data_IF_105109166679
#
_entry.id   IF_105109166679
#
_cell.length_a   1.000
_cell.length_b   1.000
_cell.length_c   1.000
_cell.angle_alpha   90.00
_cell.angle_beta   90.00
_cell.angle_gamma   90.00
#
_symmetry.space_group_name_H-M   'P 1'
#
loop_
_entity.id
_entity.type
_entity.pdbx_description
1 polymer ?
#
# COMPACT_ATOMS: atom_id res chain seq x y z
N UNK A 1 -4.28 -14.09 -7.62
CA UNK A 1 -3.81 -12.88 -8.53
C UNK A 1 -2.48 -12.30 -7.39
N UNK A 2 -1.33 -12.02 -8.38
CA UNK A 2 -0.13 -11.47 -7.91
C UNK A 2 -0.99 -9.88 -7.41
N UNK A 3 -0.12 -9.34 -6.53
CA UNK A 3 -0.63 -7.65 -6.04
C UNK A 3 -0.05 -7.06 -6.97
N UNK A 4 -1.14 -6.11 -7.48
CA UNK A 4 -1.39 -5.13 -8.63
C UNK A 4 -1.61 -3.32 -7.87
N UNK A 5 -0.92 -2.45 -8.30
CA UNK A 5 -1.62 -0.95 -8.29
C UNK A 5 -2.24 -0.44 -9.32
N UNK A 6 -2.96 -0.57 -9.04
CA UNK A 6 -4.08 -0.28 -10.15
C UNK A 6 -4.20 0.93 -10.69
N UNK A 7 -3.64 2.17 -9.66
CA UNK A 7 -3.74 3.50 -10.08
C UNK A 7 -4.97 3.83 -10.26
N UNK A 8 -5.95 3.54 -9.16
CA UNK A 8 -7.62 3.84 -9.52
C UNK A 8 -8.42 4.27 -8.08
N UNK A 9 -7.86 4.61 -7.31
CA UNK A 9 -8.25 4.77 -6.03
C UNK A 9 -8.56 6.26 -6.06
N UNK A 10 -9.30 6.84 -4.76
CA UNK A 10 -9.14 8.69 -4.90
C UNK A 10 -8.30 8.68 -3.96
N UNK A 11 -7.37 10.44 -4.54
CA UNK A 11 -6.21 10.57 -4.17
C UNK A 11 -6.60 10.88 -2.39
N UNK A 12 -7.80 10.72 -1.71
CA UNK A 12 -7.19 10.19 -0.25
C UNK A 12 -7.38 9.37 0.51
N UNK A 13 -6.94 8.09 -0.85
CA UNK A 13 -6.61 7.06 -0.08
C UNK A 13 -8.19 5.61 -0.12
N UNK A 14 -8.86 6.18 -0.52
CA UNK A 14 -10.58 6.02 -0.25
C UNK A 14 -10.82 4.74 -1.63
N UNK A 15 -11.11 3.76 -1.09
CA UNK A 15 -11.60 3.07 -2.17
C UNK A 15 -12.89 3.44 -2.93
N UNK A 16 -12.90 3.26 -4.67
CA UNK A 16 -13.40 3.42 -5.54
C UNK A 16 -14.65 2.45 -6.04
N UNK A 17 -15.88 2.56 -6.75
CA UNK A 17 -16.90 1.18 -6.68
C UNK A 17 -16.07 0.66 -7.87
N UNK A 18 -15.58 1.06 -8.67
CA UNK A 18 -14.76 0.56 -9.95
C UNK A 18 -13.38 -0.22 -9.43
N UNK A 19 -12.91 0.11 -8.49
CA UNK A 19 -11.83 -0.87 -7.96
C UNK A 19 -12.31 -1.84 -7.16
N UNK A 20 -13.70 -2.06 -6.53
CA UNK A 20 -14.53 -3.39 -5.90
C UNK A 20 -14.76 -4.10 -6.99
N UNK A 21 -15.24 -3.57 -8.65
CA UNK A 21 -15.10 -4.58 -9.14
C UNK A 21 -14.51 -5.27 -10.14
N UNK A 22 -13.33 -4.39 -10.09
CA UNK A 22 -11.90 -5.00 -10.54
C UNK A 22 -11.70 -6.40 -10.16
N UNK A 23 -11.46 -6.14 -8.60
CA UNK A 23 -11.44 -7.20 -7.71
C UNK A 23 -12.34 -8.34 -7.44
N UNK A 24 -13.76 -8.38 -7.71
CA UNK A 24 -14.68 -8.87 -7.88
C UNK A 24 -14.56 -9.72 -8.91
N UNK A 25 -14.87 -9.10 -10.33
CA UNK A 25 -14.18 -9.85 -11.68
C UNK A 25 -13.39 -11.01 -11.54
N UNK A 26 -12.28 -10.67 -10.73
CA UNK A 26 -10.76 -11.83 -10.95
C UNK A 26 -10.93 -12.89 -9.71
N UNK A 27 -11.75 -12.57 -8.57
CA UNK A 27 -12.04 -13.96 -7.77
C UNK A 27 -13.21 -14.96 -8.40
N UNK A 28 -13.10 -16.06 -7.55
CA UNK A 28 -13.60 -16.93 -8.07
C UNK A 28 -12.77 -18.38 -8.47
N UNK A 29 -11.12 -18.18 -8.80
CA UNK A 29 -10.06 -18.77 -8.88
C UNK A 29 -9.88 -19.11 -7.65
N UNK A 30 -9.08 -20.36 -7.68
CA UNK A 30 -7.81 -20.85 -6.07
C UNK A 30 -6.98 -19.72 -5.39
N UNK A 31 -6.69 -18.78 -6.68
CA UNK A 31 -5.47 -17.83 -5.91
C UNK A 31 -5.63 -16.76 -4.90
N UNK A 32 -5.35 -16.37 -3.85
CA UNK A 32 -5.92 -15.95 -3.42
C UNK A 32 -5.23 -14.38 -4.04
N UNK A 33 -6.03 -13.34 -3.66
CA UNK A 33 -6.11 -11.94 -4.10
C UNK A 33 -5.70 -11.04 -3.30
N UNK A 34 -4.24 -10.57 -3.60
CA UNK A 34 -3.29 -9.29 -3.19
C UNK A 34 -3.51 -8.19 -3.04
N UNK A 35 -4.79 -7.68 -2.38
CA UNK A 35 -5.21 -6.08 -2.22
C UNK A 35 -3.88 -5.44 -2.08
N UNK A 36 -4.03 -4.10 -2.83
CA UNK A 36 -3.40 -3.34 -2.77
C UNK A 36 -2.49 -2.81 -1.61
N UNK A 37 -1.04 -2.29 -1.89
CA UNK A 37 -0.15 -1.88 -0.97
C UNK A 37 -0.75 -1.12 0.08
N UNK A 38 -0.85 -1.30 1.97
CA UNK A 38 -0.71 -0.05 2.32
C UNK A 38 0.24 0.96 2.84
N UNK A 39 0.61 1.24 2.13
CA UNK A 39 1.61 2.57 2.30
C UNK A 39 2.12 2.64 3.87
N UNK A 40 2.97 2.91 4.35
CA UNK A 40 3.03 3.25 5.64
C UNK A 40 3.72 4.75 5.68
N UNK A 41 2.55 5.80 5.51
CA UNK A 41 2.76 7.04 5.88
C UNK A 41 1.70 7.54 6.91
N UNK A 42 2.22 8.84 7.48
CA UNK A 42 1.40 10.06 8.24
C UNK A 42 0.95 10.82 7.46
N UNK A 43 1.63 11.02 6.34
CA UNK A 43 0.69 12.20 5.42
C UNK A 43 0.88 11.69 4.14
N UNK A 44 -0.07 11.56 2.98
CA UNK A 44 0.44 11.95 1.29
C UNK A 44 0.12 13.40 1.03
N UNK A 45 0.41 14.14 0.03
CA UNK A 45 0.12 15.27 -0.51
C UNK A 45 -0.80 15.09 -1.81
N UNK A 46 -1.90 15.73 -2.28
CA UNK A 46 -3.10 15.53 -3.05
C UNK A 46 -2.53 15.51 -4.65
N UNK A 47 -1.25 15.59 -4.88
CA UNK A 47 -0.73 16.04 -6.28
C UNK A 47 -0.72 14.43 -7.08
N UNK A 48 -1.47 13.92 -7.94
CA UNK A 48 -1.13 13.10 -9.13
C UNK A 48 -1.42 11.90 -8.66
N UNK A 49 -0.95 11.17 -7.81
CA UNK A 49 -0.80 9.59 -7.87
C UNK A 49 -2.29 9.11 -7.27
N UNK A 50 -2.38 8.82 -8.34
CA UNK A 50 -3.74 7.47 -8.52
C UNK A 50 -3.05 6.88 -8.09
N UNK A 51 -2.88 6.39 -7.10
CA UNK A 51 -2.34 5.20 -6.57
C UNK A 51 -3.15 4.49 -5.50
N UNK A 52 -3.15 3.22 -6.11
CA UNK A 52 -4.26 2.39 -5.50
C UNK A 52 -3.69 1.72 -4.04
N UNK A 53 -2.64 2.63 -3.64
CA UNK A 53 -2.66 2.53 -1.93
C UNK A 53 -3.55 3.12 -1.02
N UNK A 54 -4.47 2.36 -0.05
CA UNK A 54 -5.13 2.34 0.75
C UNK A 54 -4.25 2.96 1.86
N UNK A 55 -4.27 4.43 2.42
CA UNK A 55 -3.67 4.98 3.63
C UNK A 55 -4.06 3.37 5.08
N UNK A 56 -3.02 3.43 6.18
CA UNK A 56 -3.02 3.14 7.16
C UNK A 56 -4.16 3.38 7.56
N UNK A 57 -4.49 5.06 7.58
CA UNK A 57 -5.71 4.98 8.48
C UNK A 57 -6.79 4.84 7.83
N UNK A 58 -6.72 4.53 6.15
CA UNK A 58 -8.32 4.09 5.76
C UNK A 58 -8.50 3.12 5.64
N UNK A 59 -7.50 2.28 6.38
CA UNK A 59 -7.65 0.39 6.28
C UNK A 59 -9.24 0.03 6.60
N UNK A 60 -9.63 0.44 8.25
CA UNK A 60 -10.98 0.27 8.58
C UNK A 60 -12.23 0.52 7.82
N UNK A 61 -11.90 1.15 6.82
CA UNK A 61 -13.15 1.67 5.99
C UNK A 61 -12.88 0.81 4.34
N UNK A 62 -12.61 0.28 4.45
CA UNK A 62 -12.29 -0.39 3.07
C UNK A 62 -12.47 -1.86 3.23
N UNK A 63 -13.61 -2.69 3.55
CA UNK A 63 -14.09 -3.66 4.11
C UNK A 63 -14.66 -4.24 2.68
N UNK A 64 -14.86 -3.48 1.76
CA UNK A 64 -15.46 -3.91 0.48
C UNK A 64 -15.16 -4.38 -0.47
N UNK A 65 -13.62 -4.20 -0.75
CA UNK A 65 -12.89 -5.50 -1.70
C UNK A 65 -13.09 -6.71 -0.85
N UNK A 66 -12.42 -6.61 0.27
CA UNK A 66 -12.20 -7.98 0.92
C UNK A 66 -13.78 -9.02 1.02
N UNK A 67 -14.71 -8.01 1.32
CA UNK A 67 -16.35 -8.66 0.75
C UNK A 67 -16.12 -9.23 -0.37
N UNK A 68 -16.38 -8.27 -1.08
CA UNK A 68 -15.99 -8.42 -2.86
C UNK A 68 -15.55 -9.58 -3.24
N UNK A 69 -14.14 -9.94 -2.93
CA UNK A 69 -13.43 -11.26 -3.08
C UNK A 69 -13.78 -12.51 -2.63
N UNK A 70 -14.29 -12.34 -0.95
CA UNK A 70 -14.45 -13.41 -0.21
C UNK A 70 -16.36 -13.78 -0.44
N UNK A 71 -16.99 -12.98 -1.24
CA UNK A 71 -18.27 -13.46 -1.95
C UNK A 71 -18.00 -14.50 -3.49
N UNK A 72 -17.15 -14.42 -3.85
CA UNK A 72 -16.64 -15.54 -4.54
C UNK A 72 -16.12 -16.38 -4.14
N UNK A 73 -15.51 -17.10 -3.41
CA UNK A 73 -15.08 -17.84 -2.49
C UNK A 73 -13.56 -17.50 -2.66
N UNK A 74 -13.07 -16.64 -2.74
CA UNK A 74 -11.67 -16.71 -2.90
C UNK A 74 -10.86 -16.07 -1.36
N UNK A 75 -10.04 -16.29 -1.07
CA UNK A 75 -9.43 -15.49 0.13
C UNK A 75 -8.48 -14.15 -0.36
N UNK A 76 -9.21 -13.27 0.71
CA UNK A 76 -8.57 -11.66 0.39
C UNK A 76 -7.65 -11.70 1.32
N UNK A 77 -6.03 -10.99 0.80
CA UNK A 77 -5.07 -11.38 1.38
C UNK A 77 -4.19 -9.65 1.44
N UNK A 78 -3.97 -8.98 1.84
CA UNK A 78 -3.88 -7.47 1.93
C UNK A 78 -1.88 -7.70 1.58
N UNK A 79 -1.75 -6.90 0.74
CA UNK A 79 0.09 -6.29 0.70
C UNK A 79 0.20 -5.41 1.76
N UNK A 80 1.25 -5.39 2.65
CA UNK A 80 2.06 -4.27 3.43
C UNK A 80 3.30 -3.85 2.86
N UNK A 81 3.37 -2.80 2.18
CA UNK A 81 4.45 -2.12 1.76
C UNK A 81 5.05 -0.96 2.20
N UNK A 82 6.27 -0.84 1.93
CA UNK A 82 7.51 0.72 2.20
C UNK A 82 7.87 0.40 0.82
N UNK A 83 7.73 2.19 0.19
CA UNK A 83 8.64 2.09 -1.43
C UNK A 83 9.85 2.16 -1.00
N UNK A 84 10.35 2.63 -0.18
CA UNK A 84 12.19 2.94 0.64
C UNK A 84 12.51 3.39 -0.69
N UNK A 85 13.97 3.35 -0.85
CA UNK A 85 14.66 4.23 -2.48
C UNK A 85 14.09 4.38 -3.76
N UNK A 86 13.01 3.35 -3.85
CA UNK A 86 12.56 3.02 -4.96
C UNK A 86 10.58 4.18 -5.08
N UNK A 87 10.65 5.13 -4.06
CA UNK A 87 9.35 5.81 -3.63
C UNK A 87 10.11 7.03 -4.76
N UNK A 88 8.94 7.77 -5.35
CA UNK A 88 8.82 8.99 -5.91
C UNK A 88 8.35 10.18 -4.47
N UNK A 89 9.54 10.94 -4.38
CA UNK A 89 9.11 11.96 -3.46
C UNK A 89 7.96 12.25 -3.58
N UNK A 90 7.58 12.95 -4.43
CA UNK A 90 6.09 13.86 -4.19
C UNK A 90 5.12 12.62 -4.14
N UNK A 91 5.28 11.26 -4.03
CA UNK A 91 4.17 10.39 -3.61
C UNK A 91 4.35 10.47 -1.53
N UNK A 92 5.46 11.06 -1.20
CA UNK A 92 5.54 10.92 0.33
C UNK A 92 5.76 12.66 0.78
N UNK A 93 4.67 13.58 -0.12
CA UNK A 93 4.63 14.85 0.44
C UNK A 93 5.89 15.67 0.10
N UNK A 94 6.79 15.55 -0.64
CA UNK A 94 8.02 15.81 -0.87
C UNK A 94 9.06 15.34 -0.39
N UNK A 95 9.00 14.14 0.94
CA UNK A 95 9.83 14.09 1.87
C UNK A 95 11.20 13.25 1.19
N UNK A 96 12.36 13.35 1.45
CA UNK A 96 13.46 12.96 1.42
C UNK A 96 12.99 10.47 1.70
N UNK A 97 13.17 9.88 0.38
CA UNK A 97 13.06 8.51 0.96
C UNK A 97 14.09 8.13 1.97
N UNK A 98 13.99 6.97 2.45
CA UNK A 98 14.72 6.14 3.56
C UNK A 98 14.80 4.87 2.89
N UNK A 99 16.52 4.18 3.07
CA UNK A 99 16.86 3.16 2.62
C UNK A 99 18.03 2.93 3.72
N UNK A 100 18.24 1.49 3.43
CA UNK A 100 19.53 0.87 4.35
C UNK A 100 20.92 1.35 4.01
N UNK A 101 20.97 2.46 3.22
CA UNK A 101 22.09 2.97 2.52
C UNK A 101 21.90 4.07 2.07
N UNK A 102 22.56 5.26 1.57
CA UNK A 102 22.22 6.81 0.88
C UNK A 102 22.96 6.69 -0.45
N UNK A 103 22.29 5.59 -1.11
CA UNK A 103 22.48 4.85 -2.27
C UNK A 103 21.38 5.06 -3.10
N UNK A 104 21.32 5.94 -3.94
CA UNK A 104 20.17 6.17 -4.84
C UNK A 104 19.31 4.77 -6.28
N UNK A 105 18.62 4.75 -6.35
CA UNK A 105 18.09 3.41 -6.98
C UNK A 105 18.47 3.75 -8.68
N UNK A 106 19.26 2.86 -9.45
CA UNK A 106 19.75 2.45 -10.34
C UNK A 106 18.30 3.40 -11.54
N UNK A 107 17.98 4.53 -11.35
CA UNK A 107 17.31 4.87 -12.45
C UNK A 107 17.74 6.49 -12.70
N UNK A 108 17.59 6.33 -13.71
CA UNK A 108 17.31 8.26 -14.00
C UNK A 108 16.32 9.03 -13.26
N UNK A 109 17.39 10.05 -12.58
CA UNK A 109 16.17 11.49 -11.89
C UNK A 109 15.38 10.22 -10.37
N UNK A 110 16.24 9.34 -9.89
CA UNK A 110 15.82 8.84 -8.95
C UNK A 110 16.35 9.87 -7.36
N UNK A 111 15.95 9.77 -6.23
CA UNK A 111 16.04 11.22 -5.81
C UNK A 111 17.04 10.46 -4.46
N UNK A 112 18.07 10.89 -3.88
CA UNK A 112 18.55 10.17 -2.87
C UNK A 112 18.38 9.84 -1.66
N UNK A 113 17.79 8.98 -1.42
CA UNK A 113 17.26 8.64 0.36
C UNK A 113 18.45 8.93 0.94
N UNK A 114 18.25 9.04 2.34
CA UNK A 114 18.87 8.88 3.67
C UNK A 114 18.93 7.42 4.16
N UNK A 115 19.68 7.55 4.44
CA UNK A 115 20.26 5.90 5.51
C UNK A 115 19.17 5.90 6.91
N UNK A 116 18.87 4.86 6.86
CA UNK A 116 18.05 4.99 8.11
C UNK A 116 18.95 4.38 9.58
N UNK A 117 18.57 5.11 10.77
CA UNK A 117 19.00 4.56 12.16
C UNK A 117 18.76 3.30 12.60
N UNK A 118 19.40 3.00 13.54
CA UNK A 118 19.05 1.79 14.38
C UNK A 118 17.59 2.02 14.80
N UNK A 119 17.18 3.18 15.58
CA UNK A 119 16.18 3.07 15.93
C UNK A 119 15.00 3.69 14.68
N UNK A 120 15.10 3.82 13.84
CA UNK A 120 14.51 4.29 12.62
C UNK A 120 14.09 2.94 12.13
N UNK A 121 14.98 1.95 11.94
CA UNK A 121 14.26 0.25 12.21
C UNK A 121 13.71 -0.08 12.83
N UNK A 122 13.74 0.20 14.08
CA UNK A 122 13.10 -0.69 14.84
C UNK A 122 11.59 0.28 14.87
N UNK A 123 11.11 1.33 14.64
CA UNK A 123 10.19 2.08 14.49
C UNK A 123 9.34 2.00 13.08
N UNK A 124 10.13 1.64 12.12
CA UNK A 124 9.53 0.48 10.77
C UNK A 124 9.08 -0.81 11.23
N UNK A 125 9.88 -1.34 11.97
CA UNK A 125 9.33 -2.78 12.26
C UNK A 125 7.83 -3.15 12.79
N UNK A 126 7.79 -1.89 13.91
CA UNK A 126 6.62 -1.47 14.49
C UNK A 126 5.25 -1.36 13.81
N UNK A 127 5.86 -0.15 12.93
CA UNK A 127 4.88 0.07 11.95
C UNK A 127 4.11 -0.70 10.90
N UNK A 128 4.80 -1.64 10.76
CA UNK A 128 4.53 -2.80 9.71
C UNK A 128 3.31 -3.69 10.78
N UNK A 129 3.61 -4.01 11.62
CA UNK A 129 3.32 -4.37 12.86
C UNK A 129 1.57 -4.06 13.19
N UNK A 130 2.18 -2.93 13.43
CA UNK A 130 0.63 -2.09 13.06
C UNK A 130 -0.34 -2.09 12.50
N UNK A 131 0.36 -2.33 11.03
CA UNK A 131 -0.43 -2.33 9.95
C UNK A 131 -1.09 -3.66 9.70
N UNK A 132 -0.26 -4.64 10.11
CA UNK A 132 -0.89 -6.08 10.23
C UNK A 132 -2.11 -5.98 11.06
N UNK A 133 -1.91 -5.38 12.43
CA UNK A 133 -2.96 -5.31 13.22
C UNK A 133 -4.59 -4.43 12.83
N UNK A 134 -4.49 -3.64 12.29
CA UNK A 134 -5.24 -2.81 11.85
C UNK A 134 -6.00 -3.80 10.10
N UNK A 135 -5.21 -4.43 9.94
CA UNK A 135 -6.46 -5.32 8.84
C UNK A 135 -6.44 -6.34 9.27
N UNK A 136 -7.43 -6.31 10.03
CA UNK A 136 -7.85 -7.07 10.99
C UNK A 136 -8.56 -8.47 9.90
N UNK A 137 -7.48 -9.67 10.81
CA UNK A 137 -7.44 -11.50 10.41
C UNK A 137 -9.13 -11.81 9.78
N UNK A 138 -10.10 -11.27 10.30
CA UNK A 138 -11.49 -11.36 10.04
C UNK A 138 -12.17 -10.66 8.70
N UNK A 139 -11.29 -9.69 8.12
CA UNK A 139 -11.50 -9.28 6.87
C UNK A 139 -10.78 -9.35 5.75
N UNK A 140 -9.44 -9.65 6.21
CA UNK A 140 -8.30 -10.03 5.14
C UNK A 140 -8.20 -11.41 5.23
#
# INVERSE_FOLDING_TARGET
MAPMTTCTGYFDGTVTSELVEYYRARAGSIVPLLSSAALLMTTVWPSRARSASIMMKKLPASPKIAEAIKAQGSKAILQIYHGGRMVDPQLIGGRQPVAPSAIAAPREGAAMPRALSGEEVEGMIAKFGDGVRRANPRRF
#
